data_IF_560456649365
#
_entry.id   IF_560456649365
#
_cell.length_a   1.000
_cell.length_b   1.000
_cell.length_c   1.000
_cell.angle_alpha   90.00
_cell.angle_beta   90.00
_cell.angle_gamma   90.00
#
_symmetry.space_group_name_H-M   'P 1'
#
loop_
_entity.id
_entity.type
_entity.pdbx_description
1 polymer ?
#
# COMPACT_ATOMS: atom_id res chain seq x y z
N UNK A 1 -32.07 -2.83 -29.02
CA UNK A 1 -31.00 -2.24 -27.81
C UNK A 1 -29.74 -2.44 -27.71
N UNK A 2 -28.31 -2.06 -28.27
CA UNK A 2 -27.17 -3.24 -27.74
C UNK A 2 -26.73 -2.87 -26.73
N UNK A 3 -26.48 -3.86 -26.10
CA UNK A 3 -25.69 -4.06 -24.57
C UNK A 3 -24.46 -3.68 -25.18
N UNK A 4 -24.14 -2.15 -24.47
CA UNK A 4 -22.86 -1.77 -24.73
C UNK A 4 -21.93 -2.86 -23.45
N UNK A 5 -20.77 -3.53 -24.31
CA UNK A 5 -20.04 -4.07 -23.34
C UNK A 5 -19.13 -3.34 -22.38
N UNK A 6 -18.98 -3.39 -21.36
CA UNK A 6 -18.04 -2.81 -20.18
C UNK A 6 -16.54 -2.63 -20.92
N UNK A 7 -16.47 -1.50 -20.29
CA UNK A 7 -14.95 -1.13 -21.09
C UNK A 7 -14.09 -1.66 -20.01
N UNK A 8 -13.46 -2.95 -20.13
CA UNK A 8 -12.14 -3.71 -19.35
C UNK A 8 -11.77 -2.89 -19.17
N UNK A 9 -11.78 -2.22 -17.51
CA UNK A 9 -11.17 -1.01 -16.94
C UNK A 9 -9.51 -2.14 -16.45
N UNK A 10 -8.19 -1.17 -16.96
CA UNK A 10 -7.45 -2.06 -16.97
C UNK A 10 -7.11 -2.67 -15.67
N UNK A 11 -6.06 -3.52 -15.13
CA UNK A 11 -6.02 -3.84 -14.34
C UNK A 11 -5.02 -2.93 -13.73
N UNK A 12 -4.61 -2.39 -12.15
CA UNK A 12 -3.66 -1.51 -12.02
C UNK A 12 -2.03 -1.82 -12.51
N UNK A 13 -1.77 -0.77 -13.36
CA UNK A 13 -0.08 -0.87 -13.66
C UNK A 13 0.91 -1.35 -13.25
N UNK A 14 0.96 -1.37 -11.70
CA UNK A 14 1.98 -1.52 -10.67
C UNK A 14 1.44 -2.39 -10.10
N UNK A 15 0.47 -2.81 -9.19
CA UNK A 15 0.05 -3.80 -8.60
C UNK A 15 -0.87 -5.00 -9.12
N UNK A 16 -1.24 -4.95 -9.75
CA UNK A 16 -1.94 -5.95 -10.90
C UNK A 16 -3.56 -6.18 -10.50
N UNK A 17 -3.91 -5.53 -9.37
CA UNK A 17 -5.40 -5.45 -8.48
C UNK A 17 -6.12 -5.23 -9.69
N UNK A 18 -6.93 -5.75 -9.71
CA UNK A 18 -8.44 -5.80 -10.59
C UNK A 18 -9.00 -4.49 -10.06
N UNK A 19 -10.01 -4.06 -11.21
CA UNK A 19 -10.61 -3.03 -10.68
C UNK A 19 -12.36 -3.04 -11.22
N UNK A 20 -12.83 -4.19 -10.65
CA UNK A 20 -14.14 -4.92 -10.94
C UNK A 20 -15.17 -3.72 -10.17
N UNK A 21 -14.97 -2.72 -9.55
CA UNK A 21 -15.94 -1.74 -8.65
C UNK A 21 -15.59 -0.61 -9.51
N UNK A 22 -14.79 -0.25 -10.08
CA UNK A 22 -14.25 0.72 -11.13
C UNK A 22 -13.87 1.96 -9.95
N UNK A 23 -13.02 1.28 -8.81
CA UNK A 23 -12.13 2.13 -7.78
C UNK A 23 -11.06 2.15 -8.37
N UNK A 24 -9.78 3.01 -8.19
CA UNK A 24 -8.21 2.84 -8.45
C UNK A 24 -7.61 2.04 -6.94
N UNK A 25 -6.54 2.04 -7.02
CA UNK A 25 -5.80 1.86 -5.37
C UNK A 25 -5.41 2.94 -4.52
N UNK A 26 -5.70 3.82 -5.29
CA UNK A 26 -5.46 5.12 -4.72
C UNK A 26 -6.63 5.54 -3.59
N UNK A 27 -8.00 5.04 -4.28
CA UNK A 27 -9.55 5.30 -4.01
C UNK A 27 -9.77 4.48 -2.36
N UNK A 28 -8.76 3.35 -2.79
CA UNK A 28 -9.12 1.83 -1.96
C UNK A 28 -8.67 2.74 -0.51
N UNK A 29 -7.21 2.80 -0.77
CA UNK A 29 -6.49 3.30 0.38
C UNK A 29 -6.59 4.40 1.03
N UNK A 30 -7.52 5.28 0.55
CA UNK A 30 -8.35 6.91 1.00
C UNK A 30 -9.56 6.13 1.38
N UNK A 31 -10.08 4.80 1.19
CA UNK A 31 -11.19 3.96 1.94
C UNK A 31 -10.60 3.48 3.36
N UNK A 32 -9.71 2.38 3.59
CA UNK A 32 -9.43 2.50 4.55
C UNK A 32 -8.67 3.34 5.46
N UNK A 33 -8.04 4.16 5.22
CA UNK A 33 -7.65 5.57 5.91
C UNK A 33 -8.60 6.07 6.48
N UNK A 34 -9.99 6.13 5.64
CA UNK A 34 -11.10 6.50 6.10
C UNK A 34 -11.84 5.91 7.46
N UNK A 35 -11.81 4.31 7.19
CA UNK A 35 -12.20 3.29 8.40
C UNK A 35 -11.46 3.90 9.31
N UNK A 36 -10.01 3.67 9.28
CA UNK A 36 -9.40 4.27 10.63
C UNK A 36 -9.82 4.81 11.73
N UNK A 37 -10.52 5.85 11.35
CA UNK A 37 -11.01 7.41 12.69
C UNK A 37 -12.58 6.40 13.03
N UNK A 38 -12.75 5.37 13.16
CA UNK A 38 -13.92 4.82 13.59
C UNK A 38 -13.23 3.18 14.20
N UNK A 39 -12.25 2.94 13.93
CA UNK A 39 -11.66 1.54 13.84
C UNK A 39 -10.22 1.28 14.65
N UNK A 40 -10.03 1.37 16.09
CA UNK A 40 -8.67 1.28 16.77
C UNK A 40 -7.91 0.67 16.75
N UNK A 41 -8.50 -0.78 15.79
CA UNK A 41 -7.42 -2.04 16.09
C UNK A 41 -6.64 -1.76 14.43
N UNK A 42 -7.78 -1.12 13.57
CA UNK A 42 -7.05 -0.73 12.07
C UNK A 42 -6.42 0.65 11.93
N UNK A 43 -6.74 1.70 12.63
CA UNK A 43 -5.84 2.51 13.38
C UNK A 43 -4.18 2.13 13.73
N UNK A 44 -4.17 0.90 14.55
CA UNK A 44 -2.91 0.31 15.06
C UNK A 44 -2.16 0.32 13.61
N UNK A 45 -2.69 -0.07 12.80
CA UNK A 45 -1.91 -1.07 11.67
C UNK A 45 -1.68 0.05 10.06
N UNK A 46 -2.14 1.62 10.99
CA UNK A 46 -1.79 2.54 9.85
C UNK A 46 -0.46 2.25 9.10
N UNK A 47 0.57 1.74 10.27
CA UNK A 47 2.85 1.98 9.77
C UNK A 47 1.64 0.30 7.83
N UNK A 48 1.12 -0.44 8.69
CA UNK A 48 1.66 -1.29 7.75
C UNK A 48 0.60 -0.97 6.19
N UNK A 49 -1.02 -0.32 6.85
CA UNK A 49 -1.35 0.02 5.73
C UNK A 49 -1.17 0.46 4.56
N UNK A 50 -0.19 1.76 4.79
CA UNK A 50 0.73 2.94 3.88
C UNK A 50 1.52 2.20 3.41
N UNK A 51 2.54 1.44 4.03
CA UNK A 51 3.62 0.73 3.59
C UNK A 51 3.57 -0.57 2.30
N UNK A 52 2.51 -1.32 2.73
CA UNK A 52 2.01 -2.19 1.99
C UNK A 52 2.12 -1.30 0.56
N UNK A 53 0.95 -0.51 0.48
CA UNK A 53 0.45 0.59 -0.50
C UNK A 53 1.60 0.55 -1.12
N UNK A 54 2.89 1.59 -0.64
CA UNK A 54 3.50 2.01 -1.58
C UNK A 54 4.82 0.71 -1.78
N UNK A 55 4.74 -0.32 -1.46
CA UNK A 55 5.74 -1.26 -1.46
C UNK A 55 4.86 -1.84 -3.09
N UNK A 56 4.14 -2.20 -2.80
CA UNK A 56 3.49 -2.16 -3.90
C UNK A 56 2.95 -1.66 -5.28
N UNK A 57 3.03 -0.19 -5.10
CA UNK A 57 3.28 1.03 -5.87
C UNK A 57 4.54 2.28 -5.67
N UNK A 58 5.76 1.59 -6.08
CA UNK A 58 6.62 2.10 -5.78
C UNK A 58 7.14 2.95 -7.03
N UNK A 59 6.36 3.56 -7.61
CA UNK A 59 6.88 4.69 -9.29
C UNK A 59 7.10 5.67 -8.54
N UNK A 60 6.55 6.32 -7.59
CA UNK A 60 6.81 7.61 -6.97
C UNK A 60 8.41 7.65 -6.24
N UNK A 61 8.73 6.90 -5.83
CA UNK A 61 9.95 6.66 -4.77
C UNK A 61 11.08 6.34 -5.32
N UNK A 62 12.18 7.31 -4.15
CA UNK A 62 13.32 6.67 -4.88
C UNK A 62 13.66 5.28 -4.19
N UNK A 63 15.02 4.83 -5.14
CA UNK A 63 14.91 3.48 -5.23
C UNK A 63 15.60 3.22 -3.07
N UNK A 64 16.69 4.32 -2.66
CA UNK A 64 16.62 4.15 -1.02
C UNK A 64 15.88 3.97 -0.44
N UNK A 65 14.53 5.22 -0.55
CA UNK A 65 13.64 4.57 0.03
C UNK A 65 12.82 3.82 0.34
N UNK A 66 12.66 3.06 -0.88
CA UNK A 66 11.94 1.90 -1.14
C UNK A 66 12.46 0.57 -0.38
N UNK A 67 14.12 0.43 -0.45
CA UNK A 67 15.04 -0.37 -0.05
C UNK A 67 14.60 0.39 2.04
N UNK A 68 14.78 1.21 2.33
CA UNK A 68 14.16 1.35 3.79
C UNK A 68 13.43 0.69 4.24
N UNK A 69 12.03 1.15 3.48
CA UNK A 69 10.82 1.25 3.98
C UNK A 69 10.32 -0.41 3.76
N UNK A 70 10.88 -0.87 2.72
CA UNK A 70 10.95 -3.30 2.87
C UNK A 70 11.50 -3.16 3.94
N UNK A 71 12.53 -2.54 4.53
CA UNK A 71 13.52 -3.04 5.81
C UNK A 71 12.79 -3.05 6.89
N UNK A 72 11.75 -1.78 6.87
CA UNK A 72 11.26 -1.54 8.46
C UNK A 72 9.83 -1.87 8.59
N UNK A 73 9.50 -2.35 7.05
CA UNK A 73 8.10 -2.77 7.01
C UNK A 73 8.61 -4.44 7.45
N UNK A 74 9.43 -5.55 6.82
CA UNK A 74 9.65 -6.33 7.62
C UNK A 74 9.78 -6.63 8.84
N UNK A 75 10.61 -5.87 9.95
CA UNK A 75 11.36 -5.90 11.24
C UNK A 75 9.88 -5.25 11.85
N UNK A 76 9.02 -4.42 11.62
CA UNK A 76 7.97 -3.80 12.29
C UNK A 76 7.27 -5.62 12.43
N UNK A 77 6.90 -6.05 10.96
CA UNK A 77 5.86 -6.57 11.12
C UNK A 77 6.26 -8.19 11.91
N UNK A 78 7.68 -8.23 11.92
CA UNK A 78 8.73 -9.44 12.99
C UNK A 78 8.55 -8.79 14.09
N UNK A 79 7.89 -7.41 14.54
CA UNK A 79 8.10 -7.58 15.99
C UNK A 79 9.13 -6.62 17.10
N UNK A 80 10.24 -6.47 15.68
CA UNK A 80 11.35 -6.01 16.23
C UNK A 80 11.71 -5.11 16.54
N UNK A 81 10.51 -3.72 15.85
CA UNK A 81 10.92 -2.24 15.82
C UNK A 81 9.63 -1.82 16.04
N UNK A 82 9.37 -0.79 16.82
CA UNK A 82 8.00 0.47 17.01
C UNK A 82 8.16 1.12 16.16
N UNK A 83 6.86 1.88 15.69
CA UNK A 83 6.73 3.14 14.82
C UNK A 83 7.77 4.31 15.15
N UNK A 84 7.57 4.43 16.17
CA UNK A 84 8.56 5.09 16.86
C UNK A 84 10.05 4.92 16.51
N UNK A 85 10.92 4.16 16.61
CA UNK A 85 12.30 3.95 16.26
C UNK A 85 12.06 3.99 14.24
N UNK A 86 10.92 3.58 13.46
CA UNK A 86 10.93 3.80 11.92
C UNK A 86 11.21 5.22 12.36
N UNK A 87 9.87 5.76 12.62
CA UNK A 87 10.34 7.38 12.36
C UNK A 87 11.40 8.10 12.70
N UNK A 88 12.04 7.60 14.10
CA UNK A 88 13.33 7.99 13.86
C UNK A 88 14.49 7.59 13.15
N UNK A 89 14.43 6.51 12.97
CA UNK A 89 15.66 6.55 11.59
C UNK A 89 14.87 6.95 10.95
N UNK A 90 14.25 6.93 9.80
CA UNK A 90 13.74 7.69 8.72
C UNK A 90 14.11 9.22 8.77
N UNK A 91 14.00 10.09 10.11
CA UNK A 91 14.20 11.39 10.37
C UNK A 91 15.65 11.71 9.97
N UNK A 92 16.25 10.69 10.34
CA UNK A 92 17.99 10.50 10.80
C UNK A 92 18.23 10.63 9.16
N UNK A 93 17.54 10.17 8.18
CA UNK A 93 18.43 10.11 7.12
C UNK A 93 17.61 11.04 5.89
N UNK A 94 16.12 11.51 5.87
CA UNK A 94 15.55 12.33 5.02
C UNK A 94 15.42 13.75 5.98
N UNK A 95 15.39 14.10 6.90
CA UNK A 95 15.08 15.29 7.58
C UNK A 95 16.65 16.61 6.99
N UNK A 96 16.85 15.90 5.95
CA UNK A 96 17.37 16.94 4.98
C UNK A 96 17.23 17.32 3.39
N UNK A 97 17.84 17.44 2.64
CA UNK A 97 17.95 17.89 0.96
C UNK A 97 17.51 16.43 0.49
N UNK A 98 17.84 14.87 1.09
CA UNK A 98 17.74 13.58 0.51
C UNK A 98 16.39 13.27 0.21
N UNK A 99 15.99 13.32 -1.22
CA UNK A 99 14.28 13.22 -1.71
C UNK A 99 13.70 11.76 -1.53
N UNK A 100 13.03 11.65 -0.47
CA UNK A 100 12.18 10.55 -0.86
C UNK A 100 11.06 10.23 -2.32
N UNK A 101 10.79 11.04 -2.73
CA UNK A 101 9.95 10.90 -3.74
C UNK A 101 10.44 11.40 -5.01
N UNK A 102 10.49 10.76 -6.74
CA UNK A 102 11.28 10.66 -7.68
C UNK A 102 10.37 12.06 -8.38
N UNK A 103 10.85 12.94 -9.17
CA UNK A 103 10.44 13.90 -9.90
C UNK A 103 9.05 13.35 -10.87
N UNK A 104 8.08 13.64 -11.38
CA UNK A 104 7.27 13.28 -11.81
C UNK A 104 7.70 12.45 -13.31
N UNK A 105 8.34 13.12 -13.73
CA UNK A 105 9.39 12.88 -15.29
C UNK A 105 10.15 11.61 -14.86
N UNK A 106 10.20 10.95 -14.03
CA UNK A 106 11.08 9.75 -13.73
C UNK A 106 10.13 9.01 -12.83
N UNK A 107 9.21 8.99 -12.77
CA UNK A 107 7.98 7.87 -12.69
C UNK A 107 7.78 7.00 -13.68
N UNK A 108 8.14 5.65 -13.29
CA UNK A 108 7.73 4.74 -14.48
C UNK A 108 7.28 3.44 -13.59
N UNK A 109 6.05 3.02 -13.76
CA UNK A 109 5.15 2.13 -13.33
C UNK A 109 5.76 1.01 -13.95
N UNK A 110 5.73 -0.18 -12.79
CA UNK A 110 6.07 -1.03 -12.95
C UNK A 110 5.49 -2.29 -12.75
N UNK A 111 4.96 -2.93 -13.59
CA UNK A 111 3.75 -4.18 -13.42
C UNK A 111 4.34 -5.40 -12.93
N UNK A 112 4.07 -5.52 -10.97
CA UNK A 112 4.13 -6.58 -10.64
C UNK A 112 2.81 -7.14 -10.23
N UNK A 113 2.72 -8.28 -10.82
CA UNK A 113 1.20 -9.37 -10.13
C UNK A 113 1.45 -10.06 -8.97
N UNK A 114 1.13 -9.12 -7.64
CA UNK A 114 1.06 -9.84 -5.98
C UNK A 114 -0.45 -10.79 -6.24
N UNK A 115 0.39 -11.32 -5.32
CA UNK A 115 -0.88 -12.68 -4.94
C UNK A 115 -2.18 -12.20 -4.17
N UNK A 116 -2.03 -10.54 -2.98
CA UNK A 116 -3.53 -10.12 -2.49
C UNK A 116 -2.48 -8.23 -2.85
N UNK A 117 -3.70 -7.53 -3.12
CA UNK A 117 -3.58 -6.52 -3.52
C UNK A 117 -4.72 -5.60 -2.61
N UNK A 118 -4.86 -4.47 -2.63
CA UNK A 118 -5.42 -3.25 -2.18
C UNK A 118 -6.50 -3.76 -2.20
N UNK A 119 -7.18 -4.02 -3.63
CA UNK A 119 -8.51 -4.80 -3.66
C UNK A 119 -9.10 -5.98 -3.01
N UNK A 120 -8.14 -6.48 -2.51
CA UNK A 120 -8.71 -7.74 -1.86
C UNK A 120 -8.85 -7.19 0.35
N UNK A 121 -8.07 -6.05 0.26
CA UNK A 121 -8.70 -5.48 1.32
C UNK A 121 -9.80 -4.60 1.59
N UNK A 122 -9.49 -3.90 0.51
CA UNK A 122 -11.10 -2.71 0.68
C UNK A 122 -12.01 -2.84 0.05
N UNK A 123 -13.40 -3.95 0.71
CA UNK A 123 -14.50 -4.24 0.36
C UNK A 123 -15.73 -2.76 0.92
N UNK A 124 -15.82 -2.19 -0.03
CA UNK A 124 -16.65 -1.07 -0.04
C UNK A 124 -18.23 -1.38 0.95
N UNK A 125 -18.73 -2.72 0.48
CA UNK A 125 -20.02 -3.08 1.11
C UNK A 125 -19.67 -4.25 2.18
N UNK A 126 -18.46 -4.32 2.75
CA UNK A 126 -18.19 -5.38 3.70
C UNK A 126 -16.63 -4.51 4.49
N UNK A 127 -17.08 -3.42 5.33
CA UNK A 127 -15.45 -3.09 5.98
C UNK A 127 -15.54 -3.41 7.19
N UNK A 128 -15.99 -4.31 7.73
CA UNK A 128 -16.02 -5.13 8.58
C UNK A 128 -14.83 -6.30 8.70
N UNK A 129 -13.95 -6.83 9.02
CA UNK A 129 -12.59 -7.28 9.05
C UNK A 129 -11.78 -6.41 8.30
N UNK A 130 -11.49 -5.48 7.79
CA UNK A 130 -10.45 -4.83 7.42
C UNK A 130 -9.06 -4.77 8.01
N UNK A 131 -9.15 -4.75 9.18
CA UNK A 131 -7.96 -5.06 10.22
C UNK A 131 -7.22 -6.43 9.70
N UNK A 132 -8.18 -7.54 9.87
CA UNK A 132 -7.60 -8.96 9.54
C UNK A 132 -6.85 -9.05 8.26
N UNK A 133 -7.91 -8.27 7.13
CA UNK A 133 -7.20 -7.87 6.06
C UNK A 133 -5.79 -7.36 5.84
N UNK A 134 -5.69 -6.23 6.49
CA UNK A 134 -4.67 -5.28 6.30
C UNK A 134 -3.69 -6.40 6.82
N UNK A 135 -3.27 -7.24 7.96
CA UNK A 135 -2.43 -8.24 8.38
C UNK A 135 -2.07 -9.22 7.40
N UNK A 136 -3.12 -9.86 6.75
CA UNK A 136 -2.86 -10.77 5.76
C UNK A 136 -2.05 -10.44 4.64
N UNK A 137 -2.95 -9.40 3.88
CA UNK A 137 -2.05 -8.11 2.97
C UNK A 137 -0.59 -8.10 3.35
N UNK A 138 -0.23 -7.40 4.40
CA UNK A 138 1.17 -7.34 4.87
C UNK A 138 1.67 -8.54 4.85
N UNK A 139 1.21 -9.63 5.61
CA UNK A 139 2.34 -11.31 5.51
C UNK A 139 2.56 -12.02 4.00
N UNK A 140 1.63 -11.83 3.30
CA UNK A 140 1.43 -11.65 1.78
C UNK A 140 2.41 -11.26 1.31
N UNK A 141 2.58 -9.92 1.40
CA UNK A 141 3.62 -9.26 0.70
C UNK A 141 4.74 -9.72 1.29
N UNK A 142 5.28 -9.85 2.35
CA UNK A 142 6.47 -10.09 3.24
C UNK A 142 7.09 -11.70 3.00
N UNK A 143 5.75 -12.60 2.18
CA UNK A 143 6.32 -13.64 1.80
C UNK A 143 6.89 -13.21 0.00
N UNK A 144 6.72 -12.25 -0.46
CA UNK A 144 6.66 -12.02 -1.87
C UNK A 144 8.10 -11.43 -1.85
N UNK A 145 8.38 -10.54 -1.11
CA UNK A 145 9.54 -9.52 -0.61
C UNK A 145 11.07 -10.57 -0.54
#
# INVERSE_FOLDING_TARGET
MGIQIDADVPNCSECGALSHDRLTCQERLHGILALEQRDTELQALHFLTVAAYNIQHPAQFTDDALTGLRESFIEYLSGKITTEEIRHRTNLVFNGPKRVTKPALERTPILRCWEMTTADVFLPFQPQGTAERVKKWAESIKNEL
#
